data_IF_041984075438
#
_entry.id   IF_041984075438
#
_cell.length_a   1.000
_cell.length_b   1.000
_cell.length_c   1.000
_cell.angle_alpha   90.00
_cell.angle_beta   90.00
_cell.angle_gamma   90.00
#
_symmetry.space_group_name_H-M   'P 1'
#
loop_
_entity.id
_entity.type
_entity.pdbx_description
1 polymer ?
#
# COMPACT_ATOMS: atom_id res chain seq x y z
N UNK A 1 -26.42 33.21 51.03
CA UNK A 1 -27.76 32.53 50.48
C UNK A 1 -28.11 32.60 49.22
N UNK A 2 -28.11 31.91 47.98
CA UNK A 2 -28.67 32.68 46.82
C UNK A 2 -29.53 31.39 46.07
N UNK A 3 -30.52 31.50 46.25
CA UNK A 3 -31.39 30.24 46.12
C UNK A 3 -31.60 29.19 44.42
N UNK A 4 -31.56 27.87 44.67
CA UNK A 4 -31.46 26.92 43.36
C UNK A 4 -32.65 27.15 43.25
N UNK A 5 -32.47 27.12 41.27
CA UNK A 5 -34.17 27.41 40.67
C UNK A 5 -34.65 25.70 41.06
N UNK A 6 -35.68 25.30 41.38
CA UNK A 6 -36.13 23.98 40.95
C UNK A 6 -36.73 23.57 39.61
N UNK A 7 -36.26 22.90 39.51
CA UNK A 7 -36.55 22.17 37.89
C UNK A 7 -37.80 21.50 38.09
N UNK A 8 -38.95 22.40 37.52
CA UNK A 8 -40.21 22.15 37.45
C UNK A 8 -41.03 21.21 36.68
N UNK A 9 -40.57 19.83 37.55
CA UNK A 9 -41.08 18.72 36.64
C UNK A 9 -42.73 17.92 37.16
N UNK A 10 -43.35 18.45 35.65
CA UNK A 10 -44.75 18.64 35.98
C UNK A 10 -45.10 17.40 35.32
N UNK A 11 -45.88 16.65 36.35
CA UNK A 11 -46.45 15.28 36.11
C UNK A 11 -46.77 15.42 34.35
N UNK A 12 -46.74 14.27 33.68
CA UNK A 12 -47.33 14.23 31.72
C UNK A 12 -48.80 14.32 32.39
N UNK A 13 -49.98 14.34 33.10
CA UNK A 13 -51.13 14.64 33.33
C UNK A 13 -51.58 16.00 33.21
N UNK A 14 -50.92 16.63 33.90
CA UNK A 14 -50.84 18.16 33.89
C UNK A 14 -50.23 18.99 32.42
N UNK A 15 -49.77 18.50 31.46
CA UNK A 15 -48.99 19.25 30.69
C UNK A 15 -50.57 19.68 29.54
N UNK A 16 -50.02 20.47 28.65
CA UNK A 16 -51.02 20.95 27.69
C UNK A 16 -50.71 19.66 26.59
N UNK A 17 -51.89 19.89 25.61
CA UNK A 17 -51.77 18.79 24.37
C UNK A 17 -50.91 19.15 23.60
N UNK A 18 -50.39 20.23 23.61
CA UNK A 18 -49.28 20.30 22.64
C UNK A 18 -47.59 20.41 23.30
N UNK A 19 -47.79 20.40 24.37
CA UNK A 19 -46.55 19.83 25.68
C UNK A 19 -46.05 18.03 25.87
N UNK A 20 -47.32 17.65 25.80
CA UNK A 20 -47.35 16.16 25.02
C UNK A 20 -47.12 15.79 24.08
N UNK A 21 -47.32 16.14 23.16
CA UNK A 21 -46.59 15.97 21.92
C UNK A 21 -45.48 15.77 21.90
N UNK A 22 -45.08 17.13 21.93
CA UNK A 22 -43.33 17.40 21.86
C UNK A 22 -42.95 16.61 23.18
N UNK A 23 -43.57 16.12 23.80
CA UNK A 23 -42.90 15.28 25.51
C UNK A 23 -43.26 13.90 24.80
N UNK A 24 -43.69 13.43 23.91
CA UNK A 24 -43.80 12.31 23.42
C UNK A 24 -42.95 11.96 22.00
N UNK A 25 -42.57 12.98 21.21
CA UNK A 25 -41.83 13.51 20.02
C UNK A 25 -40.49 13.36 20.92
N UNK A 26 -40.29 13.89 21.79
CA UNK A 26 -38.85 13.53 22.37
C UNK A 26 -38.62 12.73 23.04
N UNK A 27 -39.51 11.83 23.49
CA UNK A 27 -39.56 10.63 24.10
C UNK A 27 -38.92 9.00 22.97
N UNK A 28 -39.81 9.59 21.86
CA UNK A 28 -39.79 8.68 20.67
C UNK A 28 -38.57 8.89 20.08
N UNK A 29 -38.21 9.84 20.11
CA UNK A 29 -36.84 10.24 19.48
C UNK A 29 -35.18 9.79 20.40
N UNK A 30 -35.86 9.79 21.95
CA UNK A 30 -34.92 8.77 23.05
C UNK A 30 -34.87 7.85 22.82
N UNK A 31 -36.09 6.97 22.10
CA UNK A 31 -36.29 5.76 22.07
C UNK A 31 -35.75 5.07 20.88
N UNK A 32 -35.66 5.92 20.46
CA UNK A 32 -34.94 5.38 18.38
C UNK A 32 -33.76 5.15 19.00
N UNK A 33 -33.00 5.38 20.16
CA UNK A 33 -31.70 6.14 20.28
C UNK A 33 -30.84 5.18 21.56
N UNK A 34 -31.78 4.04 21.64
CA UNK A 34 -31.04 2.57 21.92
C UNK A 34 -30.60 2.06 21.41
N UNK A 35 -29.48 2.30 20.49
CA UNK A 35 -28.81 1.49 20.23
C UNK A 35 -28.81 0.27 19.91
N UNK A 36 -29.48 -0.05 19.18
CA UNK A 36 -29.30 -2.01 19.64
C UNK A 36 -28.07 -2.82 19.31
N UNK A 37 -26.99 -2.05 19.23
CA UNK A 37 -25.67 -2.58 19.43
C UNK A 37 -24.82 -1.77 20.03
N UNK A 38 -23.96 -1.99 20.92
CA UNK A 38 -22.76 -1.51 21.61
C UNK A 38 -21.44 -1.26 20.46
N UNK A 39 -20.79 -0.32 21.00
CA UNK A 39 -19.59 0.26 19.99
C UNK A 39 -18.64 -0.98 19.70
N UNK A 40 -18.51 -2.03 20.96
CA UNK A 40 -17.32 -3.50 20.39
C UNK A 40 -18.18 -3.83 19.44
N UNK A 41 -19.54 -4.11 19.46
CA UNK A 41 -20.67 -4.99 18.28
C UNK A 41 -20.75 -5.00 17.62
N UNK A 42 -20.30 -3.31 16.78
CA UNK A 42 -20.16 -2.61 15.63
C UNK A 42 -18.49 -3.02 14.98
N UNK A 43 -18.19 -2.56 16.16
CA UNK A 43 -16.37 -2.87 16.16
C UNK A 43 -15.95 -4.34 15.27
N UNK A 44 -16.75 -5.20 15.88
CA UNK A 44 -16.58 -6.74 15.56
C UNK A 44 -17.31 -6.97 13.96
N UNK A 45 -18.25 -6.38 13.82
CA UNK A 45 -18.71 -6.47 12.43
C UNK A 45 -18.27 -5.70 11.54
N UNK A 46 -17.61 -4.70 12.12
CA UNK A 46 -16.86 -3.79 11.26
C UNK A 46 -15.29 -4.69 10.46
N UNK A 47 -15.07 -5.56 11.49
CA UNK A 47 -13.79 -6.43 11.17
C UNK A 47 -14.49 -7.48 10.69
N UNK A 48 -15.49 -8.21 10.61
CA UNK A 48 -16.40 -9.19 9.79
C UNK A 48 -16.56 -8.82 8.86
N UNK A 49 -17.20 -7.67 8.32
CA UNK A 49 -17.31 -7.23 7.28
C UNK A 49 -15.84 -6.83 6.09
N UNK A 50 -14.97 -6.30 7.01
CA UNK A 50 -13.63 -6.46 6.28
C UNK A 50 -12.92 -7.95 5.62
N UNK A 51 -12.97 -8.30 6.21
CA UNK A 51 -13.19 -9.84 6.03
C UNK A 51 -13.41 -10.46 5.15
N UNK A 52 -14.61 -9.96 5.05
CA UNK A 52 -15.47 -10.45 4.21
C UNK A 52 -15.02 -9.79 2.74
N UNK A 53 -14.22 -8.68 2.69
CA UNK A 53 -13.91 -8.08 1.50
C UNK A 53 -15.17 -6.99 1.15
N UNK A 54 -16.27 -6.71 2.27
CA UNK A 54 -17.21 -5.68 2.47
C UNK A 54 -16.77 -4.13 2.65
N UNK A 55 -16.05 -3.47 2.61
CA UNK A 55 -15.09 -2.43 2.80
C UNK A 55 -15.83 -1.49 3.23
N UNK A 56 -17.28 -1.25 1.99
CA UNK A 56 -17.66 -0.20 2.47
C UNK A 56 -19.05 0.00 3.24
N UNK A 57 -19.28 -1.50 3.62
CA UNK A 57 -20.04 -2.14 4.66
C UNK A 57 -19.10 -2.20 6.70
N UNK A 58 -18.22 -1.88 6.35
CA UNK A 58 -17.60 -2.01 7.67
C UNK A 58 -17.13 -0.51 8.23
N UNK A 59 -16.94 -0.04 6.58
CA UNK A 59 -16.54 1.31 6.97
C UNK A 59 -17.79 2.23 7.32
N UNK A 60 -18.99 1.71 7.37
CA UNK A 60 -20.52 2.31 7.73
C UNK A 60 -20.96 2.07 9.01
N UNK A 61 -20.12 0.53 9.39
CA UNK A 61 -20.28 0.23 10.66
C UNK A 61 -19.55 0.87 11.98
N UNK A 62 -18.13 1.37 11.07
CA UNK A 62 -16.85 2.00 11.99
C UNK A 62 -17.55 3.36 12.49
N UNK A 63 -17.96 4.15 11.01
CA UNK A 63 -18.43 5.60 10.46
C UNK A 63 -20.01 5.20 12.35
N UNK A 64 -20.64 4.19 12.26
CA UNK A 64 -21.66 4.34 13.24
C UNK A 64 -21.07 4.41 14.74
N UNK A 65 -20.02 3.04 15.25
CA UNK A 65 -19.50 3.25 16.34
C UNK A 65 -19.15 4.81 16.52
N UNK A 66 -17.95 5.30 15.64
CA UNK A 66 -17.45 6.67 16.15
C UNK A 66 -19.00 7.45 16.09
N UNK A 67 -19.94 7.74 15.97
CA UNK A 67 -20.82 8.73 15.66
C UNK A 67 -21.48 8.41 17.41
N UNK A 68 -21.01 7.25 17.73
CA UNK A 68 -21.41 7.16 19.42
C UNK A 68 -20.26 7.55 20.44
N UNK A 69 -18.95 6.99 20.03
CA UNK A 69 -17.65 7.15 20.42
C UNK A 69 -17.15 8.15 19.84
N UNK A 70 -16.43 9.19 19.61
CA UNK A 70 -16.29 10.15 18.67
C UNK A 70 -14.42 9.52 18.61
N UNK A 71 -14.21 9.41 20.47
CA UNK A 71 -12.61 9.50 20.24
C UNK A 71 -12.33 7.78 20.64
N UNK A 72 -13.38 6.88 20.35
CA UNK A 72 -12.82 5.15 20.74
C UNK A 72 -11.74 5.14 19.77
N UNK A 73 -10.46 4.52 20.34
CA UNK A 73 -9.12 4.55 19.66
C UNK A 73 -9.36 3.00 18.16
N UNK A 74 -9.66 2.30 18.99
CA UNK A 74 -9.87 0.99 18.00
C UNK A 74 -10.84 1.82 16.89
N UNK A 75 -11.46 2.40 17.05
CA UNK A 75 -12.53 2.52 15.93
C UNK A 75 -12.12 3.58 14.97
N UNK A 76 -11.30 4.38 15.19
CA UNK A 76 -10.42 5.71 14.99
C UNK A 76 -9.63 4.42 13.88
N UNK A 77 -8.59 3.63 14.59
CA UNK A 77 -7.83 3.05 13.92
C UNK A 77 -8.51 2.25 12.77
N UNK A 78 -9.52 1.33 13.08
CA UNK A 78 -10.16 0.17 11.53
C UNK A 78 -10.94 1.53 10.72
N UNK A 79 -11.34 2.66 11.15
CA UNK A 79 -12.06 3.56 10.22
C UNK A 79 -11.07 4.12 9.49
N UNK A 80 -9.87 4.93 9.84
CA UNK A 80 -8.35 5.60 9.27
C UNK A 80 -8.32 4.31 7.56
N UNK A 81 -8.01 3.03 8.20
CA UNK A 81 -7.54 1.88 7.40
C UNK A 81 -8.68 2.06 6.31
N UNK A 82 -9.79 2.00 6.79
CA UNK A 82 -10.83 1.12 5.76
C UNK A 82 -11.27 2.53 4.62
N UNK A 83 -11.28 4.33 5.32
CA UNK A 83 -11.20 5.05 4.31
C UNK A 83 -9.83 5.23 3.52
N UNK A 84 -8.87 4.72 3.94
CA UNK A 84 -7.47 4.38 2.88
C UNK A 84 -8.01 3.98 1.74
N UNK A 85 -8.31 2.32 2.12
CA UNK A 85 -8.87 1.51 1.20
C UNK A 85 -9.71 1.86 -0.26
N UNK A 86 -10.59 2.82 0.72
CA UNK A 86 -11.47 3.49 0.16
C UNK A 86 -11.06 4.21 -1.05
N UNK A 87 -9.56 4.62 -0.55
CA UNK A 87 -9.36 6.05 -1.32
C UNK A 87 -9.96 7.09 -1.39
N UNK A 88 -10.42 7.61 0.27
CA UNK A 88 -11.35 8.58 0.50
C UNK A 88 -10.21 9.07 1.26
N UNK A 89 -9.23 9.53 0.95
CA UNK A 89 -7.82 10.23 1.31
C UNK A 89 -8.26 11.53 2.62
N UNK A 90 -8.93 12.44 2.37
CA UNK A 90 -9.21 13.60 3.23
C UNK A 90 -10.27 12.77 4.62
N UNK A 91 -10.90 11.73 4.77
CA UNK A 91 -11.11 11.16 5.54
C UNK A 91 -10.45 10.49 6.00
N UNK A 92 -9.55 9.43 6.19
CA UNK A 92 -8.44 8.85 6.27
C UNK A 92 -7.16 9.50 7.10
N UNK A 93 -7.00 10.37 6.52
CA UNK A 93 -5.95 12.01 6.94
C UNK A 93 -6.35 12.44 8.19
N UNK A 94 -7.87 12.90 8.66
CA UNK A 94 -8.53 13.38 9.62
C UNK A 94 -8.65 12.31 10.82
N UNK A 95 -9.29 11.95 10.37
CA UNK A 95 -9.46 10.14 10.97
C UNK A 95 -7.61 9.69 11.95
N UNK A 96 -7.11 8.87 11.12
CA UNK A 96 -5.71 8.97 11.30
C UNK A 96 -5.25 10.03 12.39
N UNK A 97 -5.14 11.26 11.82
CA UNK A 97 -4.26 12.60 12.81
C UNK A 97 -5.02 12.39 13.75
N UNK A 98 -6.44 12.45 13.72
CA UNK A 98 -7.12 12.00 15.67
C UNK A 98 -6.93 11.38 16.41
N UNK A 99 -6.50 9.82 15.61
CA UNK A 99 -5.87 8.74 16.65
C UNK A 99 -4.73 8.85 17.03
N UNK A 100 -3.96 9.92 16.29
CA UNK A 100 -1.97 10.28 16.05
C UNK A 100 -2.32 11.11 17.89
N UNK A 101 -3.35 11.88 17.83
CA UNK A 101 -3.38 13.14 18.78
C UNK A 101 -3.85 12.28 20.13
N UNK A 102 -4.96 11.26 20.16
CA UNK A 102 -5.33 10.94 21.54
C UNK A 102 -3.94 9.53 21.91
N UNK A 103 -3.86 8.79 20.76
CA UNK A 103 -2.78 7.42 21.40
C UNK A 103 -1.32 7.67 20.51
N UNK A 104 -0.54 8.83 20.89
CA UNK A 104 1.03 9.08 19.87
C UNK A 104 1.93 7.45 19.84
N UNK A 105 2.09 7.20 20.89
CA UNK A 105 2.84 5.97 20.74
C UNK A 105 2.66 4.69 20.98
N UNK A 106 1.01 4.04 20.53
CA UNK A 106 0.61 2.96 20.12
C UNK A 106 0.27 2.96 18.94
N UNK A 107 0.05 1.31 18.41
CA UNK A 107 -0.70 1.17 16.85
C UNK A 107 -0.12 2.20 15.42
N UNK A 108 1.34 1.52 15.26
CA UNK A 108 1.68 1.32 13.71
C UNK A 108 1.03 2.19 12.81
N UNK A 109 -0.05 1.46 12.40
CA UNK A 109 -1.16 1.66 11.06
C UNK A 109 -1.50 2.91 11.24
N UNK A 110 -2.17 3.90 11.61
CA UNK A 110 -1.95 5.35 11.14
C UNK A 110 -1.36 6.29 11.20
N UNK A 111 0.38 5.57 11.53
CA UNK A 111 1.66 6.22 11.51
C UNK A 111 1.69 6.28 9.53
N UNK A 112 1.61 4.63 9.35
CA UNK A 112 1.63 4.17 7.82
C UNK A 112 0.93 4.92 6.90
N UNK A 113 -0.38 4.93 7.23
CA UNK A 113 -0.97 5.93 7.26
C UNK A 113 -0.66 7.29 6.16
N UNK A 114 -0.71 8.10 7.41
CA UNK A 114 -0.41 9.52 7.33
C UNK A 114 0.95 9.62 6.45
N UNK A 115 1.68 8.56 6.43
CA UNK A 115 2.97 8.63 5.64
C UNK A 115 2.86 8.61 4.19
N UNK A 116 2.11 7.39 3.26
CA UNK A 116 1.31 7.23 2.69
C UNK A 116 0.65 8.71 2.24
N UNK A 117 0.21 9.17 2.77
CA UNK A 117 -0.69 10.17 2.37
C UNK A 117 -0.26 11.70 2.43
N UNK A 118 1.44 11.88 3.10
CA UNK A 118 1.97 12.74 2.69
C UNK A 118 3.50 12.73 1.93
N UNK A 119 4.43 13.96 1.83
CA UNK A 119 5.49 14.17 1.35
C UNK A 119 6.71 14.29 2.03
N UNK A 120 7.89 14.30 1.54
CA UNK A 120 9.17 14.88 1.52
C UNK A 120 9.29 14.51 3.11
N UNK A 121 9.76 15.51 3.83
CA UNK A 121 9.99 15.29 5.47
C UNK A 121 8.94 14.89 6.23
N UNK A 122 7.64 15.32 5.92
CA UNK A 122 6.57 14.83 7.12
C UNK A 122 6.27 13.59 6.98
N UNK A 123 6.17 12.89 5.44
CA UNK A 123 5.78 11.65 5.47
C UNK A 123 7.71 10.88 6.13
N UNK A 124 8.64 10.84 5.77
CA UNK A 124 9.58 10.67 6.92
C UNK A 124 9.02 10.51 8.20
N UNK A 125 8.28 11.39 8.52
CA UNK A 125 8.87 11.60 10.40
C UNK A 125 7.59 10.94 10.92
N UNK A 126 6.10 10.35 9.74
CA UNK A 126 5.24 9.44 9.86
C UNK A 126 5.97 8.31 9.81
N UNK A 127 6.29 8.05 8.57
CA UNK A 127 7.01 6.33 8.83
C UNK A 127 7.78 5.86 9.65
N UNK A 128 8.80 6.96 10.18
CA UNK A 128 9.55 6.93 11.21
C UNK A 128 9.14 6.85 12.50
N UNK A 129 7.86 7.18 12.46
CA UNK A 129 7.48 7.11 13.62
C UNK A 129 7.02 5.57 14.12
N UNK A 130 6.33 5.58 13.27
CA UNK A 130 5.44 4.06 13.06
C UNK A 130 6.14 2.94 13.24
N UNK A 131 7.83 3.15 12.18
CA UNK A 131 8.81 2.12 12.84
C UNK A 131 9.22 2.02 13.83
N UNK A 132 9.49 3.12 14.47
CA UNK A 132 9.96 2.72 15.92
C UNK A 132 8.32 2.11 16.92
N UNK A 133 7.35 2.52 16.66
CA UNK A 133 6.61 1.52 17.44
C UNK A 133 6.51 0.16 16.61
N UNK A 134 6.22 -0.28 15.44
CA UNK A 134 6.50 -1.77 15.13
C UNK A 134 8.01 -2.28 15.83
N UNK A 135 8.62 -1.84 15.76
CA UNK A 135 10.20 -2.21 16.69
C UNK A 135 9.86 -2.53 18.35
N UNK A 136 9.40 -1.83 18.72
CA UNK A 136 9.23 -2.08 20.13
C UNK A 136 8.29 -3.17 20.52
N UNK A 137 6.93 -3.13 19.07
CA UNK A 137 6.06 -4.39 19.03
C UNK A 137 6.69 -5.67 19.00
N UNK A 138 7.43 -5.11 18.06
CA UNK A 138 8.35 -6.86 17.69
C UNK A 138 9.12 -7.18 18.57
N UNK A 139 10.07 -6.61 19.27
CA UNK A 139 10.85 -6.88 21.02
C UNK A 139 9.92 -7.39 22.09
N UNK A 140 8.76 -7.21 21.76
CA UNK A 140 7.74 -7.58 22.39
C UNK A 140 7.30 -9.32 21.99
N UNK A 141 6.61 -9.14 21.06
CA UNK A 141 6.30 -10.41 20.10
C UNK A 141 7.08 -10.51 18.50
N UNK A 142 7.94 -11.35 18.50
CA UNK A 142 8.50 -11.69 17.01
C UNK A 142 7.83 -12.37 16.06
N UNK A 143 7.42 -11.87 15.01
CA UNK A 143 6.74 -12.49 13.90
C UNK A 143 7.23 -12.42 13.23
N UNK A 144 7.36 -13.03 11.48
CA UNK A 144 7.91 -12.49 10.72
C UNK A 144 7.40 -11.88 9.51
N UNK A 145 5.95 -12.06 9.63
CA UNK A 145 4.82 -10.99 9.12
C UNK A 145 5.26 -9.50 9.34
N UNK A 146 5.63 -9.38 10.54
CA UNK A 146 5.52 -8.14 11.26
C UNK A 146 7.09 -7.33 10.87
N UNK A 147 7.98 -8.86 10.71
CA UNK A 147 9.57 -8.10 10.50
C UNK A 147 9.65 -7.62 8.98
N UNK A 148 8.67 -8.53 7.86
CA UNK A 148 8.30 -8.01 6.45
C UNK A 148 7.69 -6.44 6.55
N UNK A 149 6.80 -6.01 7.71
CA UNK A 149 6.37 -4.85 7.57
C UNK A 149 6.96 -3.57 8.05
N UNK A 150 7.97 -4.48 8.95
CA UNK A 150 9.25 -3.05 9.46
C UNK A 150 10.66 -2.93 8.34
N UNK A 151 10.36 -3.83 7.44
CA UNK A 151 11.90 -3.32 6.09
C UNK A 151 10.79 -2.95 5.02
N UNK A 152 9.27 -2.93 4.41
CA UNK A 152 8.79 -2.38 3.70
C UNK A 152 9.08 -1.20 4.43
N UNK A 153 8.43 -0.32 5.88
CA UNK A 153 8.04 1.04 5.93
C UNK A 153 9.63 1.60 5.76
N UNK A 154 10.47 1.22 6.34
CA UNK A 154 12.04 1.31 5.60
C UNK A 154 12.08 1.42 4.46
N UNK A 155 11.56 1.21 3.42
CA UNK A 155 11.36 0.83 2.21
C UNK A 155 10.77 2.23 1.55
N UNK A 156 9.57 2.52 2.10
CA UNK A 156 9.11 3.91 2.11
C UNK A 156 9.71 5.07 2.62
N UNK A 157 10.65 5.02 3.17
CA UNK A 157 11.30 6.32 4.02
C UNK A 157 12.88 6.36 3.11
N UNK A 158 13.16 5.15 2.36
CA UNK A 158 14.28 4.97 1.37
C UNK A 158 13.88 5.84 -0.07
N UNK A 159 12.79 5.74 -0.34
CA UNK A 159 11.75 5.63 -1.89
C UNK A 159 11.78 7.27 -1.62
N UNK A 160 11.11 7.65 -0.55
CA UNK A 160 11.02 9.73 -0.07
C UNK A 160 12.48 10.11 -0.42
N UNK A 161 13.31 9.78 0.00
CA UNK A 161 14.92 9.78 0.10
C UNK A 161 15.42 9.92 -1.38
N UNK A 162 14.89 8.87 -2.46
CA UNK A 162 15.33 8.69 -3.91
C UNK A 162 14.49 9.62 -4.47
N UNK A 163 13.18 9.93 -4.39
CA UNK A 163 12.29 11.08 -4.93
C UNK A 163 12.04 12.67 -4.57
N UNK A 164 11.72 12.91 -3.32
CA UNK A 164 10.98 13.90 -2.87
C UNK A 164 12.06 14.86 -2.64
N UNK A 165 13.37 13.48 -1.50
CA UNK A 165 14.24 14.71 -1.08
C UNK A 165 16.03 14.39 -1.53
N UNK A 166 15.73 13.67 -2.55
CA UNK A 166 16.61 13.45 -3.27
C UNK A 166 17.80 14.82 -3.93
N UNK A 167 17.32 15.68 -3.47
CA UNK A 167 18.08 17.15 -3.98
C UNK A 167 18.49 18.00 -2.81
N UNK A 168 18.26 17.07 -1.26
CA UNK A 168 18.27 17.52 -0.06
C UNK A 168 20.07 17.20 0.73
N UNK A 169 20.59 18.14 0.94
CA UNK A 169 21.57 17.47 1.59
C UNK A 169 21.78 16.30 2.52
N UNK A 170 23.02 15.04 2.26
CA UNK A 170 22.92 13.94 3.15
C UNK A 170 21.32 12.69 3.12
N UNK A 171 20.48 13.47 1.53
CA UNK A 171 19.86 12.56 1.47
C UNK A 171 20.20 11.28 0.89
N UNK A 172 21.42 10.77 -0.10
CA UNK A 172 22.14 9.98 -0.18
C UNK A 172 22.30 9.11 0.94
N UNK A 173 23.15 9.37 2.13
CA UNK A 173 23.55 9.19 3.30
C UNK A 173 22.91 8.68 4.04
N UNK A 174 21.40 9.08 4.01
CA UNK A 174 19.99 8.50 4.68
C UNK A 174 19.53 7.12 4.17
N UNK A 175 19.65 7.60 3.05
CA UNK A 175 18.58 6.46 1.46
C UNK A 175 19.75 5.62 1.97
N UNK A 176 20.75 5.26 2.03
CA UNK A 176 21.93 4.26 2.32
C UNK A 176 21.49 3.38 3.20
N UNK A 177 21.70 4.34 4.83
CA UNK A 177 21.63 4.09 5.93
C UNK A 177 19.88 3.27 6.44
N UNK A 178 19.13 3.94 5.91
CA UNK A 178 17.67 3.24 6.16
C UNK A 178 17.64 2.03 5.15
N UNK A 179 18.15 2.00 3.59
CA UNK A 179 17.70 1.29 2.95
C UNK A 179 18.78 -0.51 4.04
N UNK A 180 19.82 -0.18 4.43
CA UNK A 180 20.60 -1.10 5.17
C UNK A 180 19.76 -1.50 6.81
N UNK A 181 18.96 -0.15 7.33
CA UNK A 181 18.42 -1.03 8.06
C UNK A 181 16.83 -1.78 7.40
N UNK A 182 16.32 -1.60 6.27
CA UNK A 182 15.56 -2.28 5.73
C UNK A 182 16.00 -3.57 6.03
N UNK A 183 17.12 -4.33 5.37
CA UNK A 183 17.39 -5.33 4.74
C UNK A 183 18.51 -6.09 6.28
N UNK A 184 18.47 -5.19 7.70
CA UNK A 184 18.96 -5.84 8.59
C UNK A 184 17.23 -6.52 9.17
N UNK A 185 16.19 -5.59 9.23
CA UNK A 185 15.35 -6.27 9.64
C UNK A 185 14.53 -7.53 8.17
N UNK A 186 14.85 -7.75 7.19
CA UNK A 186 14.38 -8.65 6.47
C UNK A 186 15.21 -8.33 5.43
N UNK A 187 16.71 -9.31 4.93
CA UNK A 187 17.85 -9.64 3.82
C UNK A 187 16.39 -9.97 2.77
N UNK A 188 15.69 -11.09 3.17
CA UNK A 188 15.18 -11.32 1.87
C UNK A 188 13.71 -10.80 1.36
N UNK A 189 13.66 -9.88 1.68
CA UNK A 189 12.94 -8.53 1.12
C UNK A 189 13.15 -8.20 -0.37
N UNK A 190 12.09 -8.55 -1.47
CA UNK A 190 12.64 -7.99 -2.63
C UNK A 190 12.54 -6.92 -2.77
N UNK A 191 11.59 -5.63 -2.30
CA UNK A 191 11.77 -4.62 -2.47
C UNK A 191 12.57 -3.89 -1.98
N UNK A 192 13.36 -4.01 -0.74
CA UNK A 192 14.72 -3.37 -0.02
C UNK A 192 15.47 -3.74 -1.28
N UNK A 193 15.85 -4.61 -1.73
CA UNK A 193 16.89 -5.26 -2.54
C UNK A 193 16.77 -4.70 -3.90
N UNK A 194 15.36 -4.46 -4.33
CA UNK A 194 15.47 -3.72 -5.86
C UNK A 194 15.84 -2.39 -5.24
N UNK A 195 15.41 -1.31 -4.56
CA UNK A 195 15.32 -0.14 -3.77
C UNK A 195 17.02 -0.30 -3.75
N UNK A 196 17.49 -0.65 -2.71
CA UNK A 196 19.42 -0.60 -2.88
C UNK A 196 20.11 -0.93 -4.14
N UNK A 197 19.79 -1.98 -4.78
CA UNK A 197 19.66 -1.88 -6.84
C UNK A 197 20.01 -0.20 -6.95
N UNK A 198 18.51 0.50 -6.94
CA UNK A 198 18.22 1.61 -7.25
C UNK A 198 19.41 3.03 -7.19
N UNK A 199 19.37 2.12 -5.54
CA UNK A 199 20.29 3.69 -4.83
C UNK A 199 21.86 3.90 -5.58
N UNK A 200 22.40 1.99 -5.81
CA UNK A 200 23.76 2.05 -6.15
C UNK A 200 23.80 2.41 -7.71
N UNK A 201 23.02 1.94 -8.20
CA UNK A 201 22.51 2.53 -9.86
C UNK A 201 23.11 4.04 -9.93
N UNK A 202 21.96 4.69 -8.95
CA UNK A 202 22.04 6.59 -9.07
C UNK A 202 23.64 7.12 -8.28
N UNK A 203 24.13 5.91 -7.72
CA UNK A 203 25.22 6.06 -7.04
C UNK A 203 26.86 5.54 -7.47
N UNK A 204 26.35 5.48 -9.29
CA UNK A 204 27.26 5.03 -10.46
C UNK A 204 27.96 3.67 -9.48
N UNK A 205 27.51 2.88 -8.76
CA UNK A 205 27.97 1.70 -8.55
C UNK A 205 26.69 0.36 -9.22
N UNK A 206 26.79 0.15 -10.58
CA UNK A 206 25.99 -0.50 -11.36
C UNK A 206 26.10 -2.01 -11.06
N UNK A 207 27.63 -2.68 -10.52
CA UNK A 207 27.71 -3.92 -10.71
C UNK A 207 27.89 -4.37 -9.00
N UNK A 208 27.82 -3.21 -7.70
CA UNK A 208 27.65 -4.12 -7.06
C UNK A 208 25.70 -3.88 -6.84
N UNK A 209 25.11 -2.93 -7.41
CA UNK A 209 23.39 -3.09 -7.19
C UNK A 209 23.07 -3.97 -8.37
N UNK A 210 23.91 -4.84 -9.21
CA UNK A 210 23.34 -6.13 -9.97
C UNK A 210 23.00 -7.08 -8.71
N UNK A 211 24.02 -7.33 -7.64
CA UNK A 211 24.48 -8.76 -7.13
C UNK A 211 22.56 -8.58 -6.57
N UNK A 212 22.59 -7.02 -5.72
CA UNK A 212 20.91 -7.27 -5.65
C UNK A 212 19.57 -7.17 -5.86
N UNK A 213 20.39 -7.08 -7.53
CA UNK A 213 18.82 -7.31 -8.47
C UNK A 213 18.41 -8.82 -8.54
N UNK A 214 19.52 -9.47 -8.43
CA UNK A 214 19.49 -10.56 -8.69
C UNK A 214 19.27 -11.39 -7.96
N UNK A 215 19.65 -11.18 -6.46
CA UNK A 215 19.09 -11.59 -4.80
C UNK A 215 17.78 -11.39 -5.03
N UNK A 216 16.96 -9.94 -5.37
CA UNK A 216 15.70 -9.73 -5.46
C UNK A 216 14.89 -10.72 -6.24
N UNK A 217 15.42 -11.03 -8.16
CA UNK A 217 15.08 -11.98 -8.57
C UNK A 217 14.51 -13.06 -8.08
N UNK A 218 15.50 -13.78 -7.59
CA UNK A 218 15.68 -15.31 -7.25
C UNK A 218 14.64 -15.70 -6.21
N UNK A 219 14.16 -14.19 -5.19
CA UNK A 219 12.84 -14.43 -4.62
C UNK A 219 11.58 -14.79 -4.86
N UNK A 220 11.19 -14.20 -6.22
CA UNK A 220 9.92 -14.52 -6.52
C UNK A 220 10.12 -14.36 -7.71
N UNK A 221 10.98 -14.41 -9.24
CA UNK A 221 10.69 -14.91 -10.30
C UNK A 221 10.35 -16.54 -10.66
N UNK A 222 11.32 -17.37 -9.93
CA UNK A 222 10.79 -18.56 -10.29
C UNK A 222 9.63 -19.39 -9.32
N UNK A 223 9.13 -18.93 -8.62
CA UNK A 223 7.69 -18.88 -7.83
C UNK A 223 6.68 -18.24 -9.36
N UNK A 224 7.28 -17.41 -9.79
CA UNK A 224 6.15 -17.10 -10.44
C UNK A 224 5.91 -18.08 -12.04
N UNK A 225 7.04 -18.41 -12.57
CA UNK A 225 7.34 -19.38 -13.47
C UNK A 225 5.96 -20.50 -13.31
N UNK A 226 6.16 -20.97 -12.28
CA UNK A 226 5.97 -22.26 -11.47
C UNK A 226 4.13 -22.11 -11.21
N UNK A 227 3.84 -21.27 -10.68
CA UNK A 227 2.59 -20.74 -10.66
C UNK A 227 1.93 -20.34 -12.00
N UNK A 228 2.11 -20.03 -12.83
CA UNK A 228 1.84 -20.00 -14.31
C UNK A 228 1.69 -21.46 -15.01
N UNK A 229 2.83 -22.12 -14.53
CA UNK A 229 2.37 -23.67 -14.97
C UNK A 229 1.58 -24.51 -14.01
N UNK A 230 1.28 -24.20 -12.58
CA UNK A 230 -0.10 -24.51 -12.22
C UNK A 230 -1.55 -24.00 -12.69
N UNK A 231 -1.58 -22.48 -12.99
CA UNK A 231 -3.00 -22.05 -13.22
C UNK A 231 -3.46 -22.48 -14.61
N UNK A 232 -2.33 -22.99 -15.57
CA UNK A 232 -3.05 -23.70 -16.47
C UNK A 232 -3.34 -25.61 -16.02
N UNK A 233 -3.28 -25.72 -15.13
CA UNK A 233 -4.03 -26.96 -14.41
C UNK A 233 -5.39 -26.77 -13.84
N UNK A 234 -6.34 -27.28 -14.32
CA UNK A 234 -7.75 -26.48 -14.08
C UNK A 234 -8.23 -26.43 -12.22
N UNK A 235 -7.09 -26.68 -11.58
CA UNK A 235 -7.33 -26.36 -10.07
C UNK A 235 -6.62 -25.89 -9.66
N UNK A 236 -6.91 -24.30 -9.27
CA UNK A 236 -6.08 -23.65 -8.58
C UNK A 236 -5.62 -23.98 -7.14
N UNK A 237 -4.46 -24.16 -6.24
CA UNK A 237 -4.67 -24.45 -5.04
C UNK A 237 -4.66 -23.25 -4.40
N UNK A 238 -5.36 -23.84 -2.80
CA UNK A 238 -5.33 -22.16 -1.80
C UNK A 238 -3.97 -21.76 -2.37
N UNK A 239 -3.25 -22.52 -2.01
CA UNK A 239 -1.30 -21.71 -2.04
C UNK A 239 -1.46 -20.39 -3.19
N UNK A 240 -2.25 -20.54 -4.10
CA UNK A 240 -1.87 -19.52 -5.07
C UNK A 240 -1.81 -18.38 -4.77
N UNK A 241 -2.73 -17.71 -3.57
CA UNK A 241 -2.84 -16.87 -3.32
C UNK A 241 -1.56 -16.31 -2.15
N UNK A 242 -0.63 -17.36 -1.51
CA UNK A 242 -0.31 -16.67 -0.71
C UNK A 242 1.36 -16.58 -1.95
N UNK A 243 1.32 -17.40 -3.14
CA UNK A 243 2.17 -16.83 -4.08
C UNK A 243 2.57 -15.86 -4.49
N UNK A 244 1.33 -15.14 -5.33
CA UNK A 244 1.05 -13.56 -5.32
C UNK A 244 1.53 -12.35 -4.56
N UNK A 245 1.45 -12.94 -2.92
CA UNK A 245 1.83 -11.95 -2.15
C UNK A 245 3.12 -11.62 -2.08
N UNK A 246 4.00 -12.70 -2.55
CA UNK A 246 5.53 -12.42 -2.86
C UNK A 246 6.35 -11.69 -3.83
N UNK A 247 4.84 -11.27 -4.86
CA UNK A 247 5.61 -10.30 -5.55
C UNK A 247 5.70 -8.91 -5.79
N UNK A 248 6.56 -8.34 -6.24
CA UNK A 248 7.03 -6.94 -6.07
C UNK A 248 6.31 -6.52 -6.94
N UNK A 249 5.57 -5.24 -6.17
CA UNK A 249 4.63 -4.37 -7.14
C UNK A 249 4.61 -3.95 -8.99
N UNK A 250 3.50 -3.72 -9.58
CA UNK A 250 4.23 -4.31 -10.43
C UNK A 250 4.67 -2.89 -11.50
N UNK A 251 4.81 -1.62 -10.65
CA UNK A 251 5.63 -0.23 -11.63
C UNK A 251 7.35 -1.17 -10.79
N UNK A 252 7.17 -1.51 -9.86
CA UNK A 252 8.52 -1.89 -9.10
C UNK A 252 9.91 -3.13 -9.96
N UNK A 253 8.31 -4.17 -10.39
CA UNK A 253 9.13 -5.08 -11.70
C UNK A 253 9.31 -4.30 -13.09
N UNK A 254 8.55 -3.24 -13.36
CA UNK A 254 9.06 -2.71 -14.47
C UNK A 254 10.02 -1.87 -14.61
N UNK A 255 10.59 -1.37 -13.16
CA UNK A 255 11.66 -0.35 -12.31
C UNK A 255 12.87 -1.67 -12.85
N UNK A 256 12.49 -2.30 -12.67
CA UNK A 256 13.45 -3.60 -12.02
C UNK A 256 14.00 -4.24 -13.50
N UNK A 257 12.96 -4.18 -14.49
CA UNK A 257 13.28 -4.43 -15.92
C UNK A 257 14.72 -3.28 -16.67
N UNK A 258 13.97 -2.27 -15.95
CA UNK A 258 15.07 -0.82 -16.79
C UNK A 258 16.04 -1.04 -16.43
N UNK A 259 16.30 -1.85 -14.66
CA UNK A 259 17.69 -1.47 -14.09
C UNK A 259 18.57 -3.07 -14.28
N UNK A 260 18.05 -4.09 -14.94
CA UNK A 260 18.28 -5.20 -15.87
C UNK A 260 19.04 -4.57 -16.84
N UNK A 261 18.40 -4.10 -17.83
CA UNK A 261 18.56 -3.23 -18.75
C UNK A 261 19.87 -2.67 -18.86
N UNK A 262 19.87 -1.99 -18.01
CA UNK A 262 21.18 -1.07 -18.24
C UNK A 262 22.78 -2.00 -17.80
N UNK A 263 22.14 -3.02 -16.58
CA UNK A 263 23.29 -4.13 -16.18
C UNK A 263 23.37 -5.37 -17.45
N UNK A 264 22.85 -4.78 -18.51
CA UNK A 264 23.24 -5.86 -19.65
C UNK A 264 22.66 -7.56 -19.49
N UNK A 265 21.33 -7.25 -18.20
CA UNK A 265 20.48 -8.89 -18.16
C UNK A 265 19.31 -8.50 -18.50
N UNK A 266 19.53 -8.77 -20.51
CA UNK A 266 18.72 -8.97 -21.55
C UNK A 266 17.52 -9.91 -21.09
N UNK A 267 18.09 -10.98 -20.85
CA UNK A 267 17.41 -12.42 -20.61
C UNK A 267 16.07 -11.95 -19.80
N UNK A 268 16.97 -12.04 -18.13
CA UNK A 268 16.54 -11.92 -17.26
C UNK A 268 15.32 -10.27 -17.58
N UNK A 269 15.49 -9.54 -17.95
CA UNK A 269 14.60 -8.36 -18.34
C UNK A 269 13.69 -8.40 -19.00
N UNK A 270 13.91 -9.40 -20.22
CA UNK A 270 12.11 -9.75 -20.86
C UNK A 270 11.29 -10.81 -20.22
N UNK A 271 12.34 -12.10 -19.58
CA UNK A 271 11.21 -12.72 -18.87
C UNK A 271 10.63 -12.02 -17.45
N UNK A 272 11.01 -10.80 -16.86
CA UNK A 272 10.53 -9.89 -16.56
C UNK A 272 8.95 -9.50 -16.77
N UNK A 273 9.44 -8.68 -18.18
CA UNK A 273 8.52 -7.52 -19.04
C UNK A 273 7.68 -8.82 -19.38
N UNK A 274 7.90 -9.90 -20.20
CA UNK A 274 6.83 -10.89 -20.39
C UNK A 274 5.91 -11.33 -19.59
N UNK A 275 6.21 -11.43 -18.47
CA UNK A 275 5.47 -11.57 -16.98
C UNK A 275 4.52 -10.26 -16.92
N UNK A 276 5.02 -9.15 -17.17
CA UNK A 276 4.17 -8.16 -16.98
C UNK A 276 3.07 -8.06 -17.73
N UNK A 277 3.55 -8.40 -19.34
CA UNK A 277 2.62 -8.74 -20.43
C UNK A 277 1.21 -9.37 -20.25
N UNK A 278 1.69 -10.34 -19.51
CA UNK A 278 0.74 -11.63 -19.35
C UNK A 278 -0.44 -11.63 -17.90
N UNK A 279 -0.25 -10.50 -17.53
CA UNK A 279 -0.86 -9.54 -16.42
C UNK A 279 -1.70 -8.61 -16.53
N UNK A 280 -1.14 -7.97 -17.68
CA UNK A 280 -1.72 -6.85 -18.14
C UNK A 280 -1.17 -6.21 -19.60
N UNK A 281 -1.67 -6.39 -20.61
CA UNK A 281 -0.96 -6.36 -21.95
C UNK A 281 -1.67 -4.52 -22.52
N UNK A 282 -2.06 -4.52 -21.74
CA UNK A 282 -2.47 -2.88 -22.18
C UNK A 282 -1.43 -2.00 -21.83
N UNK A 283 -0.80 -1.99 -21.33
CA UNK A 283 0.54 -1.05 -20.49
C UNK A 283 1.20 -1.03 -21.75
N UNK A 284 1.88 0.38 -22.29
CA UNK A 284 2.44 0.88 -23.71
C UNK A 284 4.20 0.69 -23.21
N UNK A 285 4.20 1.45 -22.02
CA UNK A 285 5.66 1.10 -21.58
C UNK A 285 6.47 -0.16 -22.14
N UNK A 286 5.27 -1.19 -21.32
CA UNK A 286 5.89 -2.79 -20.94
C UNK A 286 6.10 -3.40 -22.36
N UNK A 287 5.30 -3.28 -23.29
CA UNK A 287 5.24 -3.52 -24.77
C UNK A 287 6.90 -2.49 -25.29
N UNK A 288 7.19 -1.20 -24.78
CA UNK A 288 8.25 -0.65 -25.29
C UNK A 288 9.51 -1.31 -25.14
N UNK A 289 9.76 -1.44 -23.85
CA UNK A 289 10.79 -1.99 -22.98
C UNK A 289 11.11 -3.07 -23.36
N UNK A 290 9.95 -4.42 -23.66
CA UNK A 290 10.46 -5.66 -24.06
C UNK A 290 10.66 -5.71 -25.78
N UNK A 291 10.67 -4.56 -26.58
CA UNK A 291 10.71 -4.50 -27.66
C UNK A 291 12.14 -3.20 -28.06
N UNK A 292 12.79 -2.92 -26.91
CA UNK A 292 13.95 -2.24 -26.91
C UNK A 292 14.97 -3.59 -26.38
N UNK A 293 14.52 -3.64 -25.41
CA UNK A 293 15.52 -5.25 -24.42
C UNK A 293 15.56 -6.11 -25.85
N UNK A 294 15.10 -6.62 -26.63
CA UNK A 294 15.21 -7.40 -27.42
C UNK A 294 15.87 -7.15 -28.53
N UNK A 295 16.14 -5.61 -28.90
CA UNK A 295 16.43 -5.08 -29.89
C UNK A 295 18.67 -4.96 -29.85
N UNK A 296 18.37 -4.43 -27.72
CA UNK A 296 19.92 -4.42 -27.32
C UNK A 296 20.45 -6.05 -27.62
N UNK A 297 19.32 -7.54 -27.29
CA UNK A 297 19.77 -8.76 -26.88
C UNK A 297 20.28 -8.61 -29.21
N UNK A 298 19.45 -8.53 -29.51
CA UNK A 298 20.47 -8.55 -31.28
C UNK A 298 21.34 -7.72 -31.54
N UNK A 299 21.38 -6.72 -31.00
CA UNK A 299 22.87 -5.77 -31.45
C UNK A 299 23.85 -6.61 -30.54
N UNK A 300 24.08 -7.44 -29.16
CA UNK A 300 25.05 -8.22 -28.76
C UNK A 300 25.05 -9.91 -29.26
N UNK A 301 24.10 -10.15 -29.61
CA UNK A 301 23.77 -11.63 -30.53
C UNK A 301 24.84 -11.71 -31.62
N UNK A 302 25.21 -12.96 -31.85
CA UNK A 302 25.71 -13.54 -33.28
C UNK A 302 24.79 -13.65 -34.51
N UNK A 303 25.41 -13.33 -35.73
CA UNK A 303 24.61 -13.13 -36.64
C UNK A 303 22.80 -14.37 -36.67
N UNK A 304 23.30 -15.38 -36.62
CA UNK A 304 22.43 -16.41 -36.59
C UNK A 304 21.13 -16.86 -35.57
N UNK A 305 21.32 -15.70 -34.56
CA UNK A 305 20.24 -15.86 -33.34
C UNK A 305 19.36 -14.38 -33.30
N UNK A 306 20.62 -13.16 -34.07
CA UNK A 306 20.19 -11.99 -33.88
C UNK A 306 18.92 -11.85 -34.85
N UNK A 307 18.64 -12.26 -36.08
CA UNK A 307 17.35 -12.38 -36.82
C UNK A 307 16.07 -12.72 -35.75
N UNK A 308 15.97 -13.64 -34.90
CA UNK A 308 14.62 -13.92 -34.36
C UNK A 308 14.60 -12.66 -33.07
N UNK A 309 15.37 -12.13 -32.50
CA UNK A 309 15.22 -11.00 -31.89
C UNK A 309 15.07 -9.57 -32.36
N UNK A 310 15.15 -9.48 -33.46
CA UNK A 310 15.40 -8.22 -34.26
C UNK A 310 13.33 -8.67 -34.94
N UNK A 311 13.16 -9.59 -34.69
CA UNK A 311 11.88 -9.91 -35.09
C UNK A 311 10.62 -9.36 -34.01
N UNK A 312 11.21 -10.37 -32.47
CA UNK A 312 10.69 -10.12 -31.49
C UNK A 312 10.49 -8.23 -31.26
N UNK A 313 12.20 -7.59 -31.27
CA UNK A 313 11.84 -6.23 -31.75
C UNK A 313 10.34 -5.66 -32.14
N UNK A 314 10.91 -5.95 -33.62
CA UNK A 314 9.96 -5.07 -34.27
C UNK A 314 8.54 -5.60 -33.95
N UNK A 315 7.72 -6.87 -33.64
CA UNK A 315 6.61 -7.33 -32.81
C UNK A 315 6.12 -6.18 -31.69
N UNK A 316 7.13 -6.10 -30.78
CA UNK A 316 6.93 -5.61 -29.36
C UNK A 316 7.03 -4.19 -29.81
N UNK A 317 7.42 -3.89 -30.82
CA UNK A 317 7.34 -2.29 -31.42
C UNK A 317 6.00 -1.71 -31.68
N UNK A 318 5.57 -2.78 -32.32
CA UNK A 318 4.48 -2.89 -33.06
C UNK A 318 3.27 -2.99 -32.18
N UNK A 319 3.09 -3.54 -31.27
CA UNK A 319 1.91 -4.11 -30.58
C UNK A 319 2.04 -2.41 -29.56
N UNK A 320 3.22 -2.26 -28.96
CA UNK A 320 3.68 -0.62 -28.22
C UNK A 320 3.13 0.64 -28.94
N UNK A 321 2.57 0.80 -30.33
CA UNK A 321 2.17 1.42 -31.18
C UNK A 321 0.82 1.45 -31.19
N UNK A 322 0.48 0.32 -31.13
CA UNK A 322 -1.00 -0.51 -31.37
C UNK A 322 -1.62 0.13 -30.38
N UNK A 323 -1.19 -0.25 -28.74
CA UNK A 323 -1.60 0.00 -27.87
C UNK A 323 -2.15 1.25 -27.62
N UNK A 324 -0.91 1.96 -27.81
CA UNK A 324 -1.10 3.68 -27.45
C UNK A 324 -1.38 4.62 -28.33
N UNK A 325 -2.33 3.81 -29.76
CA UNK A 325 -3.51 4.55 -30.27
C UNK A 325 -5.16 4.10 -29.97
N UNK A 326 -5.02 3.03 -28.66
CA UNK A 326 -6.28 2.33 -27.98
C UNK A 326 -6.42 3.18 -27.35
N UNK A 327 -5.54 3.12 -26.04
CA UNK A 327 -5.71 3.94 -24.76
C UNK A 327 -6.05 5.43 -24.97
N UNK A 328 -6.69 5.90 -24.71
CA UNK A 328 -6.93 7.63 -25.03
C UNK A 328 -5.75 8.37 -23.45
N UNK A 329 -5.02 8.78 -24.03
CA UNK A 329 -4.62 9.88 -22.97
C UNK A 329 -5.36 10.84 -22.45
N UNK A 330 -5.72 10.55 -21.01
CA UNK A 330 -6.22 11.34 -20.43
C UNK A 330 -4.72 11.87 -19.34
N UNK A 331 -4.49 13.26 -19.55
CA UNK A 331 -3.94 13.49 -18.64
C UNK A 331 -4.37 13.98 -17.12
N UNK A 332 -3.96 13.08 -16.10
CA UNK A 332 -3.95 13.26 -15.19
C UNK A 332 -3.43 15.20 -14.61
N UNK A 333 -4.77 15.19 -13.91
CA UNK A 333 -4.72 16.94 -13.65
C UNK A 333 -4.12 16.54 -12.38
N UNK A 334 -2.15 16.95 -12.24
CA UNK A 334 -1.90 17.13 -11.21
C UNK A 334 -2.60 18.69 -10.11
#
# INVERSE_FOLDING_TARGET
MGRKKAGNNRPPQQMSTRERLQYKVKQKGKKRDESKYTVEQLLEKAGECADSCNVELAAMFCQRALEMEPDHLQGLDMAGSLQAELGNVDKAQRISSRAVELSPDEGHAKYMYLGQLSTGADAVGFFSKGVEIMARTLQAQPAQAAVRDVSAAYCSIAEIYLTDLCMEEGSSERCKQTLGQALEADSSNPEALQLMASYLFSTEQPQEGKVYLLQSLSAWLPSRQQGQEAENRTEAPDDATEMLAQLPPYESRISTAKLLSEVEEYELASDVLEGLLEEDDEVVQVWYLLGWVSYLQAKCAPPDEAAGQQDSARTCLHKAKKVATHTPWTPRLE
#
